data_IF_035500558007
#
_entry.id   IF_035500558007
#
_cell.length_a   1.000
_cell.length_b   1.000
_cell.length_c   1.000
_cell.angle_alpha   90.00
_cell.angle_beta   90.00
_cell.angle_gamma   90.00
#
_symmetry.space_group_name_H-M   'P 1'
#
loop_
_entity.id
_entity.type
_entity.pdbx_description
1 polymer ?
#
# COMPACT_ATOMS: atom_id res chain seq x y z
N UNK A 1 6.21 -18.81 -6.81
CA UNK A 1 5.39 -18.15 -7.16
C UNK A 1 4.37 -17.22 -6.33
N UNK A 2 4.88 -15.65 -6.52
CA UNK A 2 4.47 -14.53 -6.09
C UNK A 2 3.27 -14.01 -6.09
N UNK A 3 2.32 -14.84 -6.60
CA UNK A 3 1.13 -14.01 -7.67
C UNK A 3 -0.09 -14.14 -6.36
N UNK A 4 0.06 -14.24 -5.35
CA UNK A 4 -0.96 -14.86 -3.83
C UNK A 4 -0.46 -14.12 -2.62
N UNK A 5 0.70 -13.35 -3.03
CA UNK A 5 0.92 -12.63 -1.35
C UNK A 5 -0.05 -11.95 -0.70
N UNK A 6 -1.07 -12.03 0.40
CA UNK A 6 -1.33 -10.56 0.67
C UNK A 6 -0.54 -10.27 2.06
N UNK A 7 -0.62 -9.12 2.30
CA UNK A 7 -0.48 -8.22 3.23
C UNK A 7 -0.77 -7.89 3.91
N UNK A 8 -0.57 -7.93 5.30
CA UNK A 8 -1.50 -7.57 6.34
C UNK A 8 -1.22 -6.15 7.22
N UNK A 9 -1.42 -5.06 7.45
CA UNK A 9 -0.92 -3.79 8.23
C UNK A 9 -0.68 -4.63 9.56
N UNK A 10 0.06 -4.16 10.19
CA UNK A 10 0.43 -4.29 11.36
C UNK A 10 0.17 -3.19 12.50
N UNK A 11 0.13 -2.09 11.55
CA UNK A 11 -0.03 -0.84 12.40
C UNK A 11 -0.96 -0.08 11.37
N UNK A 12 -1.87 0.96 11.79
CA UNK A 12 -2.03 1.67 11.05
C UNK A 12 -1.19 2.61 9.99
N UNK A 13 -1.67 2.52 8.73
CA UNK A 13 -1.51 3.84 7.55
C UNK A 13 -2.10 5.33 7.79
N UNK A 14 -1.45 6.41 8.02
CA UNK A 14 -1.74 7.86 7.85
C UNK A 14 -1.23 8.09 6.94
N UNK A 15 -2.24 9.16 6.14
CA UNK A 15 -2.27 9.76 5.00
C UNK A 15 -2.52 10.83 4.81
N UNK A 16 -1.75 12.02 5.24
CA UNK A 16 -1.98 13.58 5.63
C UNK A 16 -2.40 14.30 4.08
N UNK A 17 -3.07 14.90 4.33
CA UNK A 17 -3.80 15.52 3.15
C UNK A 17 -3.09 17.24 2.82
N UNK A 18 -3.25 17.78 4.57
CA UNK A 18 -2.46 18.86 4.50
C UNK A 18 -1.97 18.64 6.18
N UNK A 19 -1.20 19.35 6.62
CA UNK A 19 -1.25 19.43 8.04
C UNK A 19 -2.19 19.72 9.12
N UNK A 20 -3.38 19.64 8.79
CA UNK A 20 -4.77 19.37 9.67
C UNK A 20 -4.50 18.36 9.99
N UNK A 21 -4.92 17.58 11.24
CA UNK A 21 -5.32 16.53 11.98
C UNK A 21 -6.63 15.56 11.91
N UNK A 22 -7.65 17.22 10.89
CA UNK A 22 -8.94 16.81 10.67
C UNK A 22 -8.32 16.29 9.17
N UNK A 23 -7.70 15.98 8.21
CA UNK A 23 -7.15 16.25 7.20
C UNK A 23 -6.74 14.61 6.70
N UNK A 24 -6.56 13.47 7.72
CA UNK A 24 -6.26 11.94 7.45
C UNK A 24 -6.99 11.23 6.99
N UNK A 25 -5.80 10.72 6.19
CA UNK A 25 -6.80 9.09 5.76
C UNK A 25 -6.08 8.16 6.54
N UNK A 26 -6.90 7.05 7.50
CA UNK A 26 -6.50 6.32 8.15
C UNK A 26 -6.86 5.13 7.84
N UNK A 27 -6.16 4.24 6.92
CA UNK A 27 -5.93 2.65 6.86
C UNK A 27 -5.98 1.53 8.26
N UNK A 28 -6.75 0.73 8.78
CA UNK A 28 -6.56 0.38 9.86
C UNK A 28 -5.77 -0.83 9.98
N UNK A 29 -5.04 -1.06 11.26
CA UNK A 29 -4.11 -2.25 11.55
C UNK A 29 -5.16 -3.21 11.08
N UNK A 30 -4.59 -4.59 10.41
CA UNK A 30 -5.15 -6.25 10.02
C UNK A 30 -6.01 -5.58 8.79
N UNK A 31 -5.82 -4.34 7.86
CA UNK A 31 -5.42 -4.29 6.73
C UNK A 31 -5.13 -4.90 5.71
N UNK A 32 -6.20 -6.07 4.78
CA UNK A 32 -5.21 -6.67 3.83
C UNK A 32 -5.43 -6.30 2.37
N UNK A 33 -3.81 -6.28 2.38
CA UNK A 33 -3.60 -5.64 0.79
C UNK A 33 -2.72 -6.58 -0.24
N UNK A 34 -2.83 -6.74 -1.28
CA UNK A 34 -2.05 -7.18 -2.17
C UNK A 34 -1.00 -6.11 -3.10
N UNK A 35 -0.77 -5.28 -2.68
CA UNK A 35 -0.08 -3.82 -3.18
C UNK A 35 -0.15 -4.00 -4.65
N UNK A 36 0.56 -3.20 -5.22
CA UNK A 36 0.20 -3.09 -6.59
C UNK A 36 0.59 -4.18 -7.73
N UNK A 37 -0.39 -4.45 -7.79
CA UNK A 37 -0.35 -6.05 -9.38
C UNK A 37 0.64 -5.65 -10.45
N UNK A 38 1.76 -5.70 -10.61
CA UNK A 38 2.74 -5.16 -11.71
C UNK A 38 3.21 -6.38 -12.34
N UNK A 39 3.25 -6.85 -13.57
CA UNK A 39 3.24 -7.72 -14.45
C UNK A 39 5.06 -8.21 -13.87
N UNK A 40 5.49 -9.35 -13.81
CA UNK A 40 6.99 -9.72 -13.40
C UNK A 40 8.20 -9.41 -14.32
N UNK A 41 7.62 -9.21 -15.23
CA UNK A 41 8.66 -8.70 -16.17
C UNK A 41 9.00 -7.06 -16.12
N UNK A 42 8.21 -6.24 -15.51
CA UNK A 42 8.49 -5.14 -14.78
C UNK A 42 9.10 -4.49 -13.97
N UNK A 43 9.11 -5.19 -13.15
CA UNK A 43 9.73 -5.79 -11.46
C UNK A 43 11.13 -4.28 -11.41
N UNK A 44 12.04 -4.84 -12.05
CA UNK A 44 13.36 -4.21 -12.25
C UNK A 44 12.92 -2.54 -12.29
N UNK A 45 11.45 -2.31 -12.86
CA UNK A 45 11.36 -0.60 -13.46
C UNK A 45 10.33 -0.59 -12.00
N UNK A 46 8.99 -0.51 -11.92
CA UNK A 46 8.31 -0.81 -10.93
C UNK A 46 7.76 -2.57 -9.94
N UNK A 47 8.45 -2.34 -8.86
CA UNK A 47 8.69 -3.55 -8.39
C UNK A 47 7.23 -3.46 -7.57
N UNK A 48 6.48 -4.77 -7.10
CA UNK A 48 5.18 -4.98 -6.63
C UNK A 48 4.74 -3.57 -5.54
N UNK A 49 5.61 -3.26 -4.48
CA UNK A 49 5.97 -3.04 -3.38
C UNK A 49 7.36 -1.92 -3.46
N UNK A 50 7.19 -0.90 -2.24
CA UNK A 50 8.63 -0.39 -2.52
C UNK A 50 7.43 1.41 -2.12
N UNK A 51 8.29 2.30 -2.80
CA UNK A 51 7.90 3.73 -2.56
C UNK A 51 6.55 3.96 -2.82
N UNK A 52 5.69 3.14 -3.43
CA UNK A 52 4.21 3.41 -3.46
C UNK A 52 3.61 2.57 -3.11
N UNK A 53 4.11 1.96 -2.07
CA UNK A 53 3.20 1.33 -0.97
C UNK A 53 2.12 1.31 -0.06
N UNK A 54 2.34 2.74 0.10
CA UNK A 54 1.20 3.39 0.89
C UNK A 54 0.24 3.95 -0.19
N UNK A 55 0.64 4.69 -1.79
CA UNK A 55 -0.29 5.02 -2.51
C UNK A 55 -1.08 3.52 -3.13
N UNK A 56 -0.53 2.28 -3.18
CA UNK A 56 -1.28 0.78 -3.31
C UNK A 56 -2.25 0.94 -2.40
N UNK A 57 -1.88 0.72 -1.04
CA UNK A 57 -2.81 0.44 0.31
C UNK A 57 -3.85 1.45 0.37
N UNK A 58 -3.98 2.79 -0.05
CA UNK A 58 -4.66 3.46 -0.12
C UNK A 58 -5.89 3.02 -1.29
N UNK A 59 -5.39 2.91 -2.36
CA UNK A 59 -6.24 2.45 -3.53
C UNK A 59 -6.81 1.19 -3.31
N UNK A 60 -6.54 0.62 -2.79
CA UNK A 60 -7.26 -1.10 -2.96
C UNK A 60 -8.80 -0.90 -1.90
#
# INVERSE_FOLDING_TARGET
MLDDYRWRLVEPVEFWLTDSPDDVIHVPAGYVTDLASVPRLLWSVFPPHGRYAKAAIIHD
#
